data_IF_379482267824
#
_entry.id   IF_379482267824
#
_cell.length_a   1.000
_cell.length_b   1.000
_cell.length_c   1.000
_cell.angle_alpha   90.00
_cell.angle_beta   90.00
_cell.angle_gamma   90.00
#
_symmetry.space_group_name_H-M   'P 1'
#
loop_
_entity.id
_entity.type
_entity.pdbx_description
1 polymer ?
#
# COMPACT_ATOMS: atom_id res chain seq x y z
N UNK A 1 -0.27 -19.60 -5.77
CA UNK A 1 -0.46 -18.54 -6.23
C UNK A 1 -1.09 -18.59 -7.40
N UNK A 2 -1.67 -17.80 -7.53
CA UNK A 2 -2.41 -17.15 -9.05
C UNK A 2 -1.50 -16.72 -9.79
N UNK A 3 -1.35 -17.15 -11.19
CA UNK A 3 -0.07 -16.83 -12.40
C UNK A 3 -1.01 -14.99 -12.48
N UNK A 4 -0.59 -14.53 -12.77
CA UNK A 4 -0.60 -12.99 -13.30
C UNK A 4 0.03 -13.29 -14.82
N UNK A 5 -0.91 -13.13 -15.85
CA UNK A 5 -0.57 -13.10 -16.92
C UNK A 5 -1.12 -11.79 -17.87
N UNK A 6 -0.01 -11.14 -19.25
CA UNK A 6 -0.58 -9.75 -20.03
C UNK A 6 -2.73 -10.18 -20.64
N UNK A 7 -2.92 -11.17 -20.62
CA UNK A 7 -4.09 -11.02 -20.54
C UNK A 7 -4.97 -10.98 -19.02
N UNK A 8 -4.60 -11.69 -18.47
CA UNK A 8 -5.91 -12.17 -17.21
C UNK A 8 -5.75 -10.73 -16.14
N UNK A 9 -4.72 -9.98 -16.56
CA UNK A 9 -3.64 -8.90 -15.39
C UNK A 9 -5.03 -7.96 -15.12
N UNK A 10 -6.21 -7.55 -15.84
CA UNK A 10 -7.41 -6.50 -15.46
C UNK A 10 -7.90 -7.42 -14.75
N UNK A 11 -8.41 -8.64 -15.00
CA UNK A 11 -8.94 -9.61 -13.97
C UNK A 11 -8.64 -9.71 -12.09
N UNK A 12 -7.56 -9.96 -12.76
CA UNK A 12 -6.46 -10.00 -11.81
C UNK A 12 -6.30 -9.22 -10.59
N UNK A 13 -6.19 -7.96 -11.05
CA UNK A 13 -5.98 -6.44 -10.28
C UNK A 13 -7.57 -6.10 -9.51
N UNK A 14 -8.64 -6.67 -10.59
CA UNK A 14 -10.11 -6.45 -9.94
C UNK A 14 -10.46 -7.42 -8.70
N UNK A 15 -9.71 -8.54 -8.80
CA UNK A 15 -10.11 -9.61 -7.82
C UNK A 15 -9.10 -9.10 -6.42
N UNK A 16 -7.66 -9.21 -6.85
CA UNK A 16 -6.62 -8.50 -5.73
C UNK A 16 -7.19 -6.99 -5.23
N UNK A 17 -8.47 -6.36 -5.67
CA UNK A 17 -8.84 -4.76 -5.43
C UNK A 17 -9.84 -5.13 -4.80
N UNK A 18 -10.66 -6.40 -4.64
CA UNK A 18 -11.94 -6.69 -4.05
C UNK A 18 -11.52 -7.24 -2.65
N UNK A 19 -10.35 -7.94 -2.49
CA UNK A 19 -9.69 -8.66 -1.31
C UNK A 19 -9.28 -7.62 -0.76
N UNK A 20 -8.64 -6.62 -1.17
CA UNK A 20 -7.75 -5.37 -0.38
C UNK A 20 -9.55 -4.99 0.22
N UNK A 21 -9.97 -4.40 -0.55
CA UNK A 21 -11.35 -3.55 0.35
C UNK A 21 -11.65 -4.45 1.22
N UNK A 22 -11.94 -5.92 1.48
CA UNK A 22 -12.29 -6.64 2.14
C UNK A 22 -11.44 -6.99 3.56
N UNK A 23 -10.36 -7.03 3.16
CA UNK A 23 -9.46 -6.60 4.07
C UNK A 23 -9.23 -5.74 5.07
N UNK A 24 -9.41 -4.39 4.37
CA UNK A 24 -9.67 -3.00 4.83
C UNK A 24 -10.97 -2.69 5.35
N UNK A 25 -12.03 -2.91 5.24
CA UNK A 25 -13.20 -3.13 5.93
C UNK A 25 -12.86 -3.55 7.40
N UNK A 26 -12.45 -5.08 7.41
CA UNK A 26 -12.17 -5.70 8.90
C UNK A 26 -11.24 -5.20 9.34
N UNK A 27 -10.03 -4.40 9.00
CA UNK A 27 -8.89 -3.90 9.65
C UNK A 27 -8.84 -2.04 9.93
N UNK A 28 -9.98 -1.75 9.41
CA UNK A 28 -10.21 -0.82 9.28
C UNK A 28 -11.08 0.33 9.43
N UNK A 29 -10.99 1.94 10.62
CA UNK A 29 -12.55 2.06 10.69
C UNK A 29 -13.05 2.94 9.71
N UNK A 30 -12.14 3.59 8.81
CA UNK A 30 -12.42 4.43 7.85
C UNK A 30 -13.67 3.30 6.85
N UNK A 31 -15.15 4.27 6.48
CA UNK A 31 -15.77 3.46 5.06
C UNK A 31 -15.10 3.47 4.30
N UNK A 32 -15.04 2.21 3.34
CA UNK A 32 -14.36 1.64 2.38
C UNK A 32 -15.52 1.71 1.38
N UNK A 33 -15.57 2.81 0.53
CA UNK A 33 -15.80 2.64 -1.18
C UNK A 33 -15.46 1.55 -1.72
N UNK A 34 -16.58 0.95 -2.79
CA UNK A 34 -16.38 0.36 -3.74
C UNK A 34 -16.11 0.80 -5.05
N UNK A 35 -16.54 2.15 -4.97
CA UNK A 35 -15.99 3.17 -6.37
C UNK A 35 -14.45 3.66 -6.28
N UNK A 36 -13.47 2.45 -6.90
CA UNK A 36 -12.24 2.73 -6.96
C UNK A 36 -11.85 3.28 -8.33
N UNK A 37 -10.74 3.88 -7.60
CA UNK A 37 -10.14 4.81 -9.02
C UNK A 37 -8.56 4.33 -8.47
N UNK A 38 -7.41 4.45 -9.53
CA UNK A 38 -6.30 4.16 -9.00
C UNK A 38 -4.98 5.13 -9.91
N UNK A 39 -4.16 5.17 -8.83
CA UNK A 39 -2.87 5.36 -9.20
C UNK A 39 -1.46 4.87 -9.17
N UNK A 40 -0.60 4.94 -10.34
CA UNK A 40 0.41 4.06 -10.44
C UNK A 40 1.71 4.36 -10.01
N UNK A 41 2.64 3.93 -8.90
CA UNK A 41 4.42 4.65 -8.54
C UNK A 41 5.01 3.31 -9.07
N UNK A 42 6.09 3.99 -9.78
CA UNK A 42 7.28 3.08 -9.68
C UNK A 42 8.50 3.03 -8.37
N UNK A 43 8.43 1.96 -7.80
CA UNK A 43 9.15 1.61 -6.48
C UNK A 43 10.73 1.81 -6.80
N UNK A 44 11.06 3.36 -6.27
CA UNK A 44 12.55 3.31 -6.50
C UNK A 44 13.27 2.97 -5.24
N UNK A 45 14.52 2.64 -5.19
CA UNK A 45 15.14 2.22 -4.00
C UNK A 45 15.28 3.79 -3.05
N UNK A 46 14.98 4.91 -3.14
CA UNK A 46 15.26 5.75 -2.38
C UNK A 46 14.05 5.31 -1.40
N UNK A 47 14.01 4.18 -0.56
CA UNK A 47 13.28 4.23 0.20
C UNK A 47 13.43 4.81 1.67
N UNK A 48 12.10 5.32 2.03
CA UNK A 48 11.74 5.93 3.41
C UNK A 48 10.65 7.23 3.30
N UNK A 49 10.57 7.89 2.79
CA UNK A 49 10.07 9.57 2.59
C UNK A 49 8.80 9.48 2.14
N UNK A 50 7.74 8.73 3.02
CA UNK A 50 6.37 8.81 3.17
C UNK A 50 5.35 10.53 2.57
N UNK A 51 6.64 11.36 3.36
CA UNK A 51 6.12 12.24 2.49
C UNK A 51 6.23 12.72 1.62
N UNK A 52 7.47 12.32 0.65
CA UNK A 52 7.81 12.15 -0.75
C UNK A 52 6.67 11.64 -1.57
N UNK A 53 6.41 10.49 -0.98
CA UNK A 53 5.67 9.65 -1.87
C UNK A 53 4.16 10.32 -1.92
N UNK A 54 3.45 11.00 -0.71
CA UNK A 54 2.59 11.73 -0.18
C UNK A 54 2.82 12.77 -1.42
N UNK A 55 3.64 13.57 -1.51
CA UNK A 55 3.48 14.74 -2.10
C UNK A 55 3.81 14.45 -3.80
N UNK A 56 4.25 13.38 -4.34
CA UNK A 56 4.01 12.86 -5.68
C UNK A 56 2.85 12.16 -5.67
N UNK A 57 2.17 11.34 -4.91
CA UNK A 57 0.98 11.31 -5.36
C UNK A 57 -0.34 11.93 -5.26
N UNK A 58 -0.20 12.82 -4.78
CA UNK A 58 -1.19 13.88 -3.99
C UNK A 58 -1.43 14.60 -6.03
N UNK A 59 -0.67 14.52 -6.49
CA UNK A 59 -0.41 14.85 -7.94
C UNK A 59 -1.14 14.78 -9.24
N UNK A 60 -1.23 12.97 -8.66
CA UNK A 60 -1.71 11.85 -9.72
C UNK A 60 -3.39 12.03 -9.95
N UNK A 61 -3.33 12.29 -10.97
CA UNK A 61 -5.52 12.56 -11.42
C UNK A 61 -5.28 10.64 -11.37
N UNK A 62 -6.32 10.34 -10.72
CA UNK A 62 -6.85 8.84 -10.57
C UNK A 62 -7.39 8.77 -11.95
N UNK A 63 -7.17 7.32 -11.80
CA UNK A 63 -7.57 6.86 -13.80
C UNK A 63 -8.84 5.80 -13.31
N UNK A 64 -9.65 5.26 -14.46
CA UNK A 64 -10.15 3.79 -13.95
C UNK A 64 -9.62 2.36 -14.37
N UNK A 65 -10.15 1.16 -13.78
CA UNK A 65 -9.05 0.04 -13.88
C UNK A 65 -8.49 0.00 -15.27
N UNK A 66 -9.59 0.25 -16.49
CA UNK A 66 -9.36 0.01 -17.66
C UNK A 66 -7.64 0.66 -18.05
N UNK A 67 -7.78 1.94 -18.12
CA UNK A 67 -6.59 3.12 -17.91
C UNK A 67 -5.43 2.33 -17.25
N UNK A 68 -5.48 2.13 -16.27
CA UNK A 68 -4.53 1.35 -15.54
C UNK A 68 -3.90 0.45 -16.05
N UNK A 69 -4.95 -0.57 -16.50
CA UNK A 69 -4.66 -1.70 -16.49
C UNK A 69 -3.73 -1.49 -18.50
N UNK A 70 -4.02 -0.70 -19.05
CA UNK A 70 -3.44 -0.81 -20.73
C UNK A 70 -2.43 0.27 -20.11
N UNK A 71 -1.80 0.63 -19.23
CA UNK A 71 -0.35 1.45 -18.91
C UNK A 71 0.22 0.36 -18.12
N UNK A 72 -0.38 -0.48 -17.65
CA UNK A 72 0.32 -1.75 -17.16
C UNK A 72 0.85 -2.84 -18.26
N UNK A 73 0.08 -3.02 -19.16
CA UNK A 73 -0.04 -4.00 -20.14
C UNK A 73 1.38 -3.53 -21.12
N UNK A 74 1.63 -2.32 -20.98
CA UNK A 74 2.78 -1.56 -22.07
C UNK A 74 4.11 -1.56 -21.57
N UNK A 75 4.12 -1.61 -20.28
CA UNK A 75 5.24 -2.19 -19.45
C UNK A 75 5.57 -3.64 -19.09
N UNK A 76 4.01 -4.66 -19.14
CA UNK A 76 4.51 -5.82 -18.46
C UNK A 76 5.50 -6.91 -18.95
N UNK A 77 6.41 -6.82 -19.78
CA UNK A 77 7.49 -7.63 -19.88
C UNK A 77 8.58 -6.76 -19.09
N UNK A 78 8.86 -6.09 -18.69
CA UNK A 78 9.46 -5.22 -17.55
C UNK A 78 8.82 -5.18 -15.99
N UNK A 79 7.78 -5.81 -15.80
CA UNK A 79 7.29 -5.87 -14.62
C UNK A 79 7.77 -7.14 -14.03
N UNK A 80 8.14 -6.83 -12.32
CA UNK A 80 9.38 -7.84 -11.25
C UNK A 80 7.50 -7.77 -10.49
N UNK A 81 7.36 -6.85 -10.01
CA UNK A 81 6.36 -6.64 -8.43
C UNK A 81 5.43 -5.91 -9.08
N UNK A 82 4.04 -6.01 -8.27
CA UNK A 82 2.89 -4.97 -8.20
C UNK A 82 2.36 -5.21 -7.07
N UNK A 83 2.58 -4.37 -6.22
CA UNK A 83 1.94 -4.42 -5.10
C UNK A 83 0.34 -3.11 -5.21
N UNK A 84 -0.80 -3.94 -4.69
CA UNK A 84 -1.87 -3.23 -4.42
C UNK A 84 -2.12 -2.05 -2.86
N UNK A 85 -2.01 -0.77 -2.72
CA UNK A 85 -2.04 -0.62 -1.65
C UNK A 85 -3.53 0.23 -1.63
N UNK A 86 -4.40 0.55 -0.04
CA UNK A 86 -5.05 1.83 -0.33
C UNK A 86 -4.39 2.87 -0.07
N UNK A 87 -4.41 4.20 -0.54
CA UNK A 87 -3.68 5.08 -0.38
C UNK A 87 -4.65 6.47 0.24
N UNK A 88 -5.93 6.57 -0.13
CA UNK A 88 -6.87 7.24 0.31
C UNK A 88 -7.99 6.17 -0.11
N UNK A 89 -9.11 6.57 0.87
CA UNK A 89 -10.24 6.13 1.44
C UNK A 89 -10.96 7.21 1.87
N UNK A 90 -12.22 7.44 1.34
CA UNK A 90 -13.66 8.62 1.79
C UNK A 90 -14.85 7.58 1.56
N UNK A 91 -15.87 8.07 1.99
CA UNK A 91 -17.28 7.82 1.74
C UNK A 91 -17.70 6.92 0.37
N UNK A 92 -17.22 7.91 -0.60
CA UNK A 92 -17.98 7.88 -1.83
C UNK A 92 -16.68 7.42 -3.13
N UNK A 93 -15.52 7.08 -2.37
CA UNK A 93 -14.79 6.19 -3.52
C UNK A 93 -13.62 6.13 -2.67
N UNK A 94 -12.57 5.22 -3.01
CA UNK A 94 -11.17 4.83 -2.65
C UNK A 94 -10.27 4.53 -3.22
N UNK A 95 -8.99 5.54 -3.78
CA UNK A 95 -7.76 5.52 -4.37
C UNK A 95 -6.99 4.23 -3.68
N UNK A 96 -6.65 3.20 -5.07
CA UNK A 96 -5.49 2.15 -5.41
C UNK A 96 -4.54 3.05 -5.48
N UNK A 97 -3.62 2.70 -4.56
CA UNK A 97 -2.04 2.86 -5.90
C UNK A 97 -1.40 1.43 -6.07
N UNK A 98 -1.37 1.38 -7.50
CA UNK A 98 -0.54 0.58 -7.95
C UNK A 98 1.16 0.80 -7.69
N UNK A 99 1.66 0.07 -7.01
CA UNK A 99 3.20 0.24 -6.90
C UNK A 99 4.00 -1.21 -7.59
N UNK A 100 4.78 -0.76 -8.71
CA UNK A 100 5.45 -1.77 -9.63
C UNK A 100 7.18 -1.53 -9.14
N UNK A 101 7.86 -3.04 -9.49
CA UNK A 101 9.25 -2.91 -9.12
C UNK A 101 9.44 -2.82 -10.62
N UNK A 102 10.31 -2.84 -11.20
CA UNK A 102 10.53 -2.84 -12.74
C UNK A 102 11.94 -4.18 -12.71
N UNK A 103 11.92 -5.29 -13.49
CA UNK A 103 12.93 -6.36 -13.55
C UNK A 103 14.11 -5.31 -14.13
N UNK A 104 14.33 -4.61 -14.97
CA UNK A 104 15.04 -3.81 -15.10
C UNK A 104 15.92 -3.22 -13.99
N UNK A 105 15.56 -2.81 -13.10
CA UNK A 105 15.83 -2.73 -11.57
C UNK A 105 16.58 -3.45 -10.60
N UNK A 106 16.56 -4.71 -11.11
CA UNK A 106 17.13 -5.93 -10.56
C UNK A 106 18.95 -5.83 -10.83
N UNK A 107 19.81 -6.33 -9.59
CA UNK A 107 21.13 -6.99 -9.88
C UNK A 107 21.00 -7.99 -11.51
N UNK A 108 21.86 -7.42 -12.57
CA UNK A 108 22.30 -8.03 -13.57
C UNK A 108 21.90 -10.03 -13.43
N UNK A 109 22.85 -10.51 -12.32
CA UNK A 109 22.54 -11.90 -12.17
C UNK A 109 21.19 -12.69 -11.82
N UNK A 110 20.26 -11.59 -10.84
CA UNK A 110 19.31 -11.95 -10.56
C UNK A 110 18.24 -11.57 -12.03
N UNK A 111 18.46 -11.07 -12.76
CA UNK A 111 17.12 -10.13 -13.57
C UNK A 111 17.59 -11.78 -14.47
N UNK A 112 18.88 -12.20 -15.16
CA UNK A 112 18.64 -13.34 -15.89
C UNK A 112 17.71 -14.91 -15.06
N UNK A 113 17.79 -14.73 -13.81
CA UNK A 113 16.84 -15.61 -13.77
C UNK A 113 15.67 -15.70 -13.95
N UNK A 114 15.00 -14.77 -13.98
CA UNK A 114 13.83 -14.01 -13.36
C UNK A 114 13.08 -13.47 -14.90
N UNK A 115 13.85 -12.98 -15.55
CA UNK A 115 13.68 -12.22 -16.64
C UNK A 115 12.10 -12.72 -17.23
N UNK A 116 11.87 -14.00 -17.56
CA UNK A 116 11.19 -14.96 -18.25
C UNK A 116 9.94 -15.31 -17.49
N UNK A 117 10.40 -14.36 -16.15
CA UNK A 117 8.89 -14.97 -15.28
C UNK A 117 7.95 -13.45 -15.53
N UNK A 118 6.63 -14.34 -15.11
CA UNK A 118 5.16 -13.56 -15.09
C UNK A 118 5.68 -12.25 -13.96
N UNK A 119 5.17 -11.68 -13.63
CA UNK A 119 5.10 -10.22 -12.41
C UNK A 119 4.49 -11.24 -11.17
N UNK A 120 4.67 -10.74 -10.33
CA UNK A 120 4.48 -11.19 -8.91
C UNK A 120 3.19 -10.21 -8.70
N UNK A 121 2.03 -10.50 -8.15
CA UNK A 121 0.94 -9.44 -7.62
C UNK A 121 0.62 -9.84 -6.42
N UNK A 122 0.92 -8.74 -5.60
CA UNK A 122 0.79 -8.72 -3.67
C UNK A 122 -0.41 -7.26 -3.20
N UNK A 123 -1.16 -7.77 -2.43
CA UNK A 123 -1.64 -6.60 -1.41
C UNK A 123 -1.22 -6.16 -0.09
N UNK A 124 -1.29 -5.40 0.18
CA UNK A 124 -0.70 -4.84 1.41
C UNK A 124 -1.44 -3.41 1.71
N UNK A 125 -2.39 -3.32 3.34
CA UNK A 125 -2.55 -2.75 3.94
C UNK A 125 -1.55 -2.04 5.17
N UNK A 126 -0.95 -0.78 5.14
CA UNK A 126 -0.10 0.20 5.81
C UNK A 126 -0.56 0.00 7.23
N UNK A 127 -0.02 -0.56 8.00
CA UNK A 127 0.25 -0.33 9.58
C UNK A 127 0.34 1.07 9.87
N UNK A 128 -0.32 1.75 10.75
CA UNK A 128 0.39 2.71 11.35
C UNK A 128 1.46 2.49 12.57
N UNK A 129 2.75 2.92 12.58
CA UNK A 129 3.28 2.81 13.89
C UNK A 129 3.10 3.33 15.47
N UNK A 130 1.81 3.59 15.80
CA UNK A 130 1.05 3.96 16.64
C UNK A 130 0.14 2.54 17.17
N UNK A 131 -0.14 2.07 16.38
CA UNK A 131 -0.90 0.31 16.40
C UNK A 131 -0.13 -0.30 16.99
N UNK A 132 -0.22 -1.31 18.47
CA UNK A 132 0.68 -2.00 19.08
C UNK A 132 0.43 -3.35 18.92
N UNK A 133 -0.95 -3.38 18.57
CA UNK A 133 -1.86 -4.45 18.84
C UNK A 133 -2.35 -5.21 17.18
N UNK A 134 -2.35 -6.20 16.91
CA UNK A 134 -2.82 -7.07 15.69
C UNK A 134 -4.31 -6.92 15.59
N UNK A 135 -4.90 -6.36 16.46
CA UNK A 135 -6.66 -6.52 16.79
C UNK A 135 -7.46 -5.25 16.68
N UNK A 136 -6.21 -4.13 16.85
CA UNK A 136 -6.80 -2.50 16.74
C UNK A 136 -7.72 -2.10 15.85
N UNK A 137 -8.45 -1.78 15.27
CA UNK A 137 -8.74 -0.52 14.00
C UNK A 137 -8.19 0.26 14.28
N UNK A 138 -7.38 0.51 12.62
CA UNK A 138 -6.73 1.77 12.46
C UNK A 138 -7.20 2.33 11.40
N UNK A 139 -6.87 3.67 10.86
CA UNK A 139 -7.22 4.77 9.67
C UNK A 139 -6.14 3.93 8.45
N UNK A 140 -7.02 3.59 7.48
CA UNK A 140 -6.10 3.58 6.40
C UNK A 140 -5.36 5.07 5.64
N UNK A 141 -6.34 5.83 5.89
CA UNK A 141 -5.77 7.25 5.12
C UNK A 141 -4.42 7.74 6.42
N UNK A 142 -3.89 6.54 7.21
CA UNK A 142 -3.07 7.53 8.19
C UNK A 142 -1.43 7.76 7.35
N UNK A 143 -1.10 7.49 6.58
CA UNK A 143 -0.24 7.84 5.80
C UNK A 143 -0.27 9.25 5.20
N UNK A 144 -1.84 9.68 5.00
CA UNK A 144 -1.92 11.17 4.88
C UNK A 144 -1.82 12.16 6.09
N UNK A 145 -1.54 11.93 6.87
CA UNK A 145 -1.34 13.05 8.11
C UNK A 145 -2.70 13.39 9.02
N UNK A 146 -2.67 14.21 8.78
CA UNK A 146 -3.65 15.45 9.56
C UNK A 146 -3.56 15.11 11.21
N UNK A 147 -4.51 15.96 11.78
CA UNK A 147 -4.93 16.20 13.56
C UNK A 147 -4.50 14.61 13.79
N UNK A 148 -5.79 13.81 13.71
CA UNK A 148 -6.43 12.32 14.41
C UNK A 148 -4.68 11.48 14.14
N UNK A 149 -3.93 11.59 13.08
CA UNK A 149 -2.76 11.36 13.32
C UNK A 149 -1.82 11.28 13.71
N UNK A 150 -1.62 12.63 13.98
CA UNK A 150 -1.10 13.14 15.02
C UNK A 150 -1.30 12.77 16.42
N UNK A 151 -2.57 13.20 16.76
CA UNK A 151 -3.00 12.78 18.49
C UNK A 151 -2.63 11.41 18.34
N UNK A 152 -2.79 10.64 17.74
CA UNK A 152 -3.06 9.43 18.13
C UNK A 152 -1.28 8.61 18.26
N UNK A 153 -0.20 9.20 17.64
CA UNK A 153 1.06 9.58 17.57
C UNK A 153 1.42 9.66 19.08
N UNK A 154 1.01 11.11 19.13
CA UNK A 154 1.18 11.70 20.72
C UNK A 154 0.92 11.06 21.75
N UNK A 155 -0.46 10.33 21.95
CA UNK A 155 -0.98 9.57 22.71
C UNK A 155 -0.12 8.23 22.68
N UNK A 156 0.53 7.51 21.54
CA UNK A 156 1.11 6.51 21.63
C UNK A 156 2.43 6.71 22.24
N UNK A 157 3.01 7.97 22.25
CA UNK A 157 4.47 8.32 22.74
C UNK A 157 4.09 8.35 24.07
N UNK A 158 3.24 8.78 24.68
CA UNK A 158 3.05 9.32 26.44
C UNK A 158 2.69 7.75 26.80
N UNK A 159 1.57 7.10 26.07
CA UNK A 159 1.89 5.45 27.04
C UNK A 159 3.24 4.71 27.04
N UNK A 160 3.80 4.82 25.81
CA UNK A 160 5.23 3.87 25.66
C UNK A 160 6.14 4.25 26.94
N UNK A 161 6.22 5.72 27.02
CA UNK A 161 7.36 6.76 27.80
C UNK A 161 6.74 6.24 29.36
N UNK A 162 5.08 6.45 29.46
CA UNK A 162 4.76 5.84 31.05
C UNK A 162 4.98 4.19 31.09
N UNK A 163 4.50 3.18 30.17
CA UNK A 163 5.08 1.94 30.17
C UNK A 163 6.53 1.59 30.61
N UNK A 164 7.69 2.44 29.94
CA UNK A 164 9.36 2.40 30.02
C UNK A 164 9.07 2.61 31.55
N UNK A 165 8.71 3.95 32.14
CA UNK A 165 9.16 4.71 33.20
C UNK A 165 8.24 3.74 34.70
N UNK A 166 7.75 3.01 34.38
CA UNK A 166 6.82 1.64 35.55
C UNK A 166 7.51 0.86 35.42
N UNK A 167 8.19 -0.02 34.54
CA UNK A 167 9.13 -1.12 34.45
C UNK A 167 9.93 -0.99 34.72
N UNK A 168 10.87 0.74 34.62
CA UNK A 168 11.80 0.71 35.33
C UNK A 168 11.78 0.96 37.07
N UNK A 169 10.79 1.03 37.37
CA UNK A 169 10.32 1.62 39.04
C UNK A 169 10.01 -0.28 39.70
N UNK A 170 9.71 -1.08 38.79
CA UNK A 170 9.18 -2.64 39.42
C UNK A 170 10.84 -3.30 38.85
N UNK A 171 11.61 -2.99 38.82
CA UNK A 171 12.97 -3.74 38.31
C UNK A 171 14.20 -2.89 39.48
N UNK A 172 13.74 -2.55 40.61
CA UNK A 172 14.50 -1.89 41.62
C UNK A 172 14.08 -2.59 43.15
#
# INVERSE_FOLDING_TARGET
MKTVTKNNLEKNLKETTSTLLEMARNSCWNKISDNTSYIMSEIKNDLLNRSKRKKLNDKKKPKSLEKITAELREIYENLYDINLYIYKSEKESTIIEIQYYPKSSLESEFYETIKNNDPMLHMKIGIPPYVNNKTEKYDVNWELGGMRYEWNLFSSRLRFKWKYKNRIKNVG
#
